data_IF_718993615952
#
_entry.id   IF_718993615952
#
_cell.length_a   1.000
_cell.length_b   1.000
_cell.length_c   1.000
_cell.angle_alpha   90.00
_cell.angle_beta   90.00
_cell.angle_gamma   90.00
#
_symmetry.space_group_name_H-M   'P 1'
#
loop_
_entity.id
_entity.type
_entity.pdbx_description
1 polymer ?
#
# COMPACT_ATOMS: atom_id res chain seq x y z
N UNK A 1 17.41 28.54 21.24
CA UNK A 1 16.39 27.45 21.79
C UNK A 1 15.55 26.66 20.32
N UNK A 2 15.85 25.77 19.92
CA UNK A 2 15.18 24.91 18.35
C UNK A 2 14.73 24.00 19.27
N UNK A 3 13.13 23.75 20.04
CA UNK A 3 11.96 22.95 20.11
C UNK A 3 13.01 21.78 18.91
N UNK A 4 13.46 20.52 19.38
CA UNK A 4 13.66 19.60 18.33
C UNK A 4 12.09 19.19 18.23
N UNK A 5 11.58 19.02 17.09
CA UNK A 5 10.30 18.67 16.87
C UNK A 5 10.14 17.80 17.03
N UNK A 6 9.58 17.23 18.04
CA UNK A 6 9.53 15.71 17.98
C UNK A 6 8.19 15.20 16.99
N UNK A 7 8.62 13.94 16.38
CA UNK A 7 7.33 13.18 15.51
C UNK A 7 6.14 13.22 16.60
N UNK A 8 5.15 13.83 16.18
CA UNK A 8 4.04 13.63 17.02
C UNK A 8 2.73 12.79 16.09
N UNK A 9 2.12 11.51 16.88
CA UNK A 9 1.72 10.45 16.55
C UNK A 9 0.04 11.40 16.87
N UNK A 10 -0.87 11.44 15.75
CA UNK A 10 -1.89 12.04 15.56
C UNK A 10 -3.23 11.16 16.26
N UNK A 11 -3.68 11.91 16.50
CA UNK A 11 -4.85 11.38 17.74
C UNK A 11 -5.97 10.62 17.13
N UNK A 12 -6.13 11.02 15.99
CA UNK A 12 -7.20 10.60 15.30
C UNK A 12 -7.03 8.68 15.00
N UNK A 13 -5.78 8.68 14.91
CA UNK A 13 -5.54 7.34 13.96
C UNK A 13 -6.38 6.12 15.12
N UNK A 14 -6.53 5.20 14.14
CA UNK A 14 -7.16 3.84 15.02
C UNK A 14 -6.36 2.75 15.41
N UNK A 15 -6.83 1.75 15.58
CA UNK A 15 -5.84 0.74 16.78
C UNK A 15 -4.55 0.40 15.64
N UNK A 16 -5.29 0.33 14.63
CA UNK A 16 -4.22 -0.47 13.43
C UNK A 16 -3.07 0.36 13.04
N UNK A 17 -3.86 1.83 12.53
CA UNK A 17 -3.41 2.47 12.11
C UNK A 17 -1.95 3.33 13.39
N UNK A 18 -2.13 3.32 14.84
CA UNK A 18 -1.31 3.72 15.89
C UNK A 18 -0.52 2.67 15.71
N UNK A 19 -0.64 1.01 15.44
CA UNK A 19 0.28 0.24 15.86
C UNK A 19 1.22 0.33 14.45
N UNK A 20 1.46 0.26 13.33
CA UNK A 20 2.21 0.95 12.08
C UNK A 20 2.62 1.73 12.10
N UNK A 21 1.93 2.63 13.04
CA UNK A 21 2.47 3.86 13.45
C UNK A 21 4.31 4.08 14.02
N UNK A 22 3.87 3.00 15.23
CA UNK A 22 4.77 2.75 16.02
C UNK A 22 5.79 2.03 15.49
N UNK A 23 5.15 0.83 14.49
CA UNK A 23 6.60 -0.42 13.63
C UNK A 23 7.27 0.74 12.92
N UNK A 24 6.82 1.77 12.00
CA UNK A 24 7.46 2.33 11.20
C UNK A 24 8.69 3.47 11.83
N UNK A 25 8.32 3.98 13.34
CA UNK A 25 8.98 4.85 14.25
C UNK A 25 10.02 4.34 14.62
N UNK A 26 9.87 2.82 14.97
CA UNK A 26 11.05 2.41 15.90
C UNK A 26 11.95 1.82 14.89
N UNK A 27 11.44 1.54 13.38
CA UNK A 27 12.08 1.19 12.32
C UNK A 27 13.20 2.27 11.42
N UNK A 28 12.59 3.53 11.67
CA UNK A 28 13.34 4.54 10.71
C UNK A 28 13.01 5.28 11.44
N UNK A 29 14.30 6.63 11.25
CA UNK A 29 14.52 7.95 11.84
C UNK A 29 13.57 8.94 10.18
N UNK A 30 12.30 9.34 11.24
CA UNK A 30 11.63 9.84 10.24
C UNK A 30 11.51 11.54 10.80
N UNK A 31 11.58 12.44 9.70
CA UNK A 31 11.75 14.30 10.00
C UNK A 31 10.17 14.39 10.54
N UNK A 32 9.80 15.42 11.19
CA UNK A 32 8.58 15.72 11.94
C UNK A 32 7.46 16.32 10.38
N UNK A 33 8.42 16.66 9.51
CA UNK A 33 7.69 17.01 8.25
C UNK A 33 7.07 15.83 7.73
N UNK A 34 7.55 14.84 7.89
CA UNK A 34 6.99 13.17 7.43
C UNK A 34 5.93 12.95 8.13
N UNK A 35 5.18 13.71 9.09
CA UNK A 35 4.55 12.77 10.01
C UNK A 35 2.94 12.75 9.01
N UNK A 36 2.48 14.10 8.78
CA UNK A 36 1.07 13.68 8.23
C UNK A 36 1.59 12.94 7.13
N UNK A 37 2.30 12.46 6.15
CA UNK A 37 2.53 11.32 5.05
C UNK A 37 2.32 10.09 5.35
N UNK A 38 3.23 10.11 6.88
CA UNK A 38 3.31 8.99 7.60
C UNK A 38 2.13 8.45 7.73
N UNK A 39 1.22 9.36 8.69
CA UNK A 39 0.03 9.59 9.62
C UNK A 39 -1.62 8.93 7.82
N UNK A 40 -1.16 9.34 6.56
CA UNK A 40 -2.15 8.80 5.71
C UNK A 40 -1.80 7.43 5.03
N UNK A 41 -0.29 7.28 5.23
CA UNK A 41 0.28 5.87 5.27
C UNK A 41 -0.29 4.97 5.98
N UNK A 42 -0.38 5.17 7.39
CA UNK A 42 -0.95 4.28 8.31
C UNK A 42 -2.54 4.29 8.25
N UNK A 43 -3.23 5.31 7.82
CA UNK A 43 -4.68 5.23 7.37
C UNK A 43 -5.22 4.45 6.36
N UNK A 44 -4.39 4.80 5.10
CA UNK A 44 -4.47 3.84 4.22
C UNK A 44 -4.40 1.99 4.36
N UNK A 45 -3.19 2.04 5.44
CA UNK A 45 -3.04 0.60 5.58
C UNK A 45 -3.75 -0.31 6.80
N UNK A 46 -4.40 0.91 7.36
CA UNK A 46 -5.76 0.19 8.59
C UNK A 46 -6.68 -0.08 7.28
N UNK A 47 -7.24 0.98 6.54
CA UNK A 47 -8.14 1.01 5.32
C UNK A 47 -7.69 -0.56 4.51
N UNK A 48 -6.90 -0.88 4.37
CA UNK A 48 -6.22 -2.05 3.35
C UNK A 48 -6.41 -3.17 4.27
N UNK A 49 -6.41 -3.52 5.14
CA UNK A 49 -6.46 -4.69 6.59
C UNK A 49 -8.12 -4.58 6.84
N UNK A 50 -8.87 -3.59 6.45
CA UNK A 50 -10.33 -4.01 6.38
C UNK A 50 -10.84 -4.48 5.15
N UNK A 51 -10.48 -4.48 4.13
CA UNK A 51 -10.76 -4.66 2.83
C UNK A 51 -10.20 -5.88 2.54
N UNK A 52 -9.34 -6.46 3.10
CA UNK A 52 -8.66 -7.42 3.03
C UNK A 52 -9.41 -8.70 4.46
N UNK A 53 -9.95 -8.30 4.94
CA UNK A 53 -10.89 -9.05 5.84
C UNK A 53 -12.53 -8.76 5.83
N UNK A 54 -12.76 -7.88 4.89
CA UNK A 54 -14.05 -8.47 4.10
C UNK A 54 -13.64 -9.50 2.86
N UNK A 55 -12.63 -9.36 2.30
CA UNK A 55 -12.58 -9.92 1.08
C UNK A 55 -12.20 -11.87 1.68
N UNK A 56 -11.64 -12.00 3.18
CA UNK A 56 -11.39 -13.28 4.10
C UNK A 56 -12.69 -13.42 3.72
N UNK A 57 -13.90 -12.73 4.71
CA UNK A 57 -14.78 -13.50 5.10
C UNK A 57 -15.84 -13.74 3.94
N UNK A 58 -15.98 -12.94 2.62
CA UNK A 58 -16.90 -13.42 1.45
C UNK A 58 -16.30 -14.55 1.15
N UNK A 59 -14.84 -14.71 1.17
CA UNK A 59 -13.89 -15.95 0.43
C UNK A 59 -14.42 -17.07 1.35
N UNK A 60 -14.45 -17.12 2.44
CA UNK A 60 -15.10 -18.24 3.78
C UNK A 60 -16.60 -18.37 3.26
N UNK A 61 -17.19 -17.63 3.30
CA UNK A 61 -18.42 -17.70 2.60
C UNK A 61 -19.03 -18.40 1.51
N UNK A 62 -17.79 -18.34 0.76
CA UNK A 62 -18.17 -18.78 -0.70
C UNK A 62 -18.98 -17.96 -2.03
N UNK A 63 -18.99 -16.59 -1.68
CA UNK A 63 -19.86 -15.96 -2.28
C UNK A 63 -18.79 -14.75 -2.87
N UNK A 64 -17.59 -14.79 -2.58
CA UNK A 64 -16.23 -14.56 -3.34
C UNK A 64 -16.32 -14.57 -4.79
N UNK A 65 -16.51 -13.63 -5.68
CA UNK A 65 -16.05 -13.64 -7.24
C UNK A 65 -15.28 -12.95 -7.64
N UNK A 66 -14.40 -12.83 -8.45
CA UNK A 66 -13.56 -12.10 -8.99
C UNK A 66 -13.55 -11.14 -9.67
N UNK A 67 -15.31 -12.00 -10.99
CA UNK A 67 -15.56 -10.42 -11.45
C UNK A 67 -17.30 -10.88 -11.25
N UNK A 68 -17.58 -9.67 -11.54
CA UNK A 68 -19.22 -9.39 -10.93
C UNK A 68 -19.91 -8.91 -12.05
N UNK A 69 -21.01 -8.75 -12.21
CA UNK A 69 -22.18 -8.74 -13.24
C UNK A 69 -22.50 -7.17 -12.56
N UNK A 70 -22.46 -6.00 -13.25
CA UNK A 70 -22.75 -4.82 -12.73
C UNK A 70 -24.14 -4.49 -13.73
N UNK A 71 -24.96 -3.61 -12.77
CA UNK A 71 -26.05 -3.14 -13.43
C UNK A 71 -26.65 -3.03 -14.98
N UNK A 72 -25.78 -2.92 -15.51
CA UNK A 72 -25.65 -2.26 -17.15
C UNK A 72 -25.64 -4.13 -17.58
N UNK A 73 -25.57 -4.92 -17.01
CA UNK A 73 -24.88 -6.15 -17.85
C UNK A 73 -23.89 -6.29 -18.21
N UNK A 74 -22.67 -4.87 -17.75
CA UNK A 74 -20.88 -5.66 -18.14
C UNK A 74 -20.68 -6.28 -16.86
N UNK A 75 -19.84 -7.11 -17.25
CA UNK A 75 -18.56 -7.94 -16.47
C UNK A 75 -17.50 -7.16 -15.94
N UNK A 76 -17.01 -6.74 -14.59
CA UNK A 76 -16.76 -5.67 -14.28
C UNK A 76 -15.35 -6.66 -12.97
N UNK A 77 -14.41 -6.35 -12.79
CA UNK A 77 -13.55 -6.41 -11.72
C UNK A 77 -14.44 -6.15 -10.64
N UNK A 78 -14.50 -6.87 -9.09
CA UNK A 78 -15.00 -7.40 -8.08
C UNK A 78 -14.61 -5.48 -7.05
N UNK A 79 -15.35 -5.28 -6.75
CA UNK A 79 -15.31 -3.96 -6.11
C UNK A 79 -14.10 -3.53 -4.60
N UNK A 80 -13.94 -4.69 -3.82
CA UNK A 80 -13.00 -5.23 -3.17
C UNK A 80 -11.74 -5.32 -3.64
N UNK A 81 -11.27 -6.11 -4.94
CA UNK A 81 -10.17 -5.78 -5.62
C UNK A 81 -9.64 -4.58 -6.15
N UNK A 82 -10.33 -3.80 -6.76
CA UNK A 82 -10.53 -2.53 -7.00
C UNK A 82 -9.86 -1.54 -5.93
N UNK A 83 -10.23 -1.67 -4.57
CA UNK A 83 -10.16 -0.80 -3.71
C UNK A 83 -9.10 -1.28 -3.33
N UNK A 84 -8.56 -2.66 -2.92
CA UNK A 84 -7.30 -3.01 -2.95
C UNK A 84 -6.37 -2.58 -3.28
N UNK A 85 -6.32 -2.66 -4.73
CA UNK A 85 -5.21 -1.80 -5.54
C UNK A 85 -5.42 -0.91 -5.40
N UNK A 86 -6.04 -0.06 -5.22
CA UNK A 86 -6.15 1.24 -5.67
C UNK A 86 -5.42 1.90 -4.32
N UNK A 87 -5.30 1.19 -2.87
CA UNK A 87 -5.11 1.12 -1.39
C UNK A 87 -3.38 1.08 -1.28
N UNK A 88 -3.22 -0.02 -2.11
CA UNK A 88 -2.06 -0.35 -2.54
C UNK A 88 -0.65 0.50 -3.22
N UNK A 89 -1.53 0.96 -4.11
CA UNK A 89 -0.48 1.91 -5.10
C UNK A 89 -0.73 3.16 -4.27
N UNK A 90 -1.39 3.70 -3.80
CA UNK A 90 -2.03 4.95 -2.44
C UNK A 90 -0.67 4.45 -1.54
N UNK A 91 -0.54 3.87 -0.94
CA UNK A 91 0.31 3.31 0.05
C UNK A 91 1.73 3.55 -0.37
N UNK A 92 2.23 2.50 -1.20
CA UNK A 92 2.67 2.45 -2.38
C UNK A 92 3.80 4.02 -2.50
N UNK A 93 3.13 4.68 -3.25
CA UNK A 93 3.61 6.37 -3.34
C UNK A 93 4.02 7.09 -2.12
N UNK A 94 3.57 6.44 -1.60
CA UNK A 94 3.79 7.57 0.15
C UNK A 94 4.60 6.71 0.40
N UNK A 95 4.94 5.36 0.33
CA UNK A 95 6.37 4.98 1.15
C UNK A 95 7.85 5.46 0.41
N UNK A 96 7.37 5.69 -0.87
CA UNK A 96 8.58 6.09 -1.48
C UNK A 96 8.81 7.32 -1.19
N UNK A 97 7.33 7.91 -1.23
CA UNK A 97 7.77 9.96 -0.55
C UNK A 97 8.91 9.86 0.89
N UNK A 98 8.30 8.78 1.72
CA UNK A 98 8.77 8.82 2.73
C UNK A 98 10.33 8.23 2.62
N UNK A 99 10.81 8.02 1.73
CA UNK A 99 11.92 7.01 1.58
C UNK A 99 12.05 5.12 2.01
N UNK A 100 10.89 5.01 2.52
CA UNK A 100 10.68 3.66 3.20
C UNK A 100 10.69 2.64 2.77
N UNK A 101 10.18 2.95 1.14
CA UNK A 101 10.45 1.69 -0.23
C UNK A 101 11.64 1.20 -0.36
N UNK A 102 12.14 -0.11 -0.01
CA UNK A 102 13.25 -1.11 -0.34
C UNK A 102 13.94 -0.67 -1.28
N UNK A 103 13.87 0.25 -2.37
CA UNK A 103 15.20 0.16 -3.05
C UNK A 103 15.99 1.00 -2.44
N UNK A 104 16.91 1.12 -1.57
CA UNK A 104 18.02 2.00 -1.35
C UNK A 104 18.66 2.39 -2.47
N UNK A 105 18.36 3.67 -2.89
CA UNK A 105 18.75 4.74 -3.75
C UNK A 105 17.50 6.07 -3.29
N UNK A 106 18.15 7.00 -1.97
CA UNK A 106 17.35 8.51 -2.18
C UNK A 106 17.18 8.85 -3.60
N UNK A 107 16.65 8.87 -3.57
CA UNK A 107 15.90 9.60 -4.88
C UNK A 107 16.62 11.21 -4.58
N UNK A 108 17.89 11.19 -4.78
CA UNK A 108 18.93 12.48 -4.96
C UNK A 108 18.76 12.90 -6.71
N UNK A 109 17.53 13.07 -6.67
CA UNK A 109 17.54 13.46 -8.13
C UNK A 109 16.12 14.57 -8.43
N UNK A 110 15.26 15.31 -7.74
CA UNK A 110 13.99 16.28 -7.67
C UNK A 110 14.13 17.65 -7.06
N UNK A 111 16.00 18.14 -7.44
CA UNK A 111 15.78 19.68 -7.76
C UNK A 111 16.46 20.10 -8.86
N UNK A 112 15.56 19.84 -10.04
CA UNK A 112 16.51 20.47 -11.48
C UNK A 112 15.28 20.63 -12.63
N UNK A 113 14.78 21.89 -12.67
CA UNK A 113 13.56 21.72 -13.34
C UNK A 113 14.19 21.62 -15.52
N UNK A 114 14.44 20.67 -15.34
CA UNK A 114 14.95 19.96 -16.88
C UNK A 114 13.55 20.09 -17.54
N UNK A 115 13.40 21.26 -18.59
CA UNK A 115 12.74 20.90 -20.19
C UNK A 115 12.87 20.42 -20.85
N UNK A 116 11.91 18.98 -20.75
CA UNK A 116 12.76 18.17 -22.42
C UNK A 116 11.23 17.71 -22.49
N UNK A 117 10.18 17.94 -23.36
CA UNK A 117 9.03 17.73 -23.88
C UNK A 117 9.54 15.69 -24.00
N UNK A 118 8.06 15.16 -23.28
CA UNK A 118 8.28 13.51 -23.36
C UNK A 118 8.43 13.30 -24.77
N UNK A 119 8.81 11.91 -25.27
CA UNK A 119 8.58 11.38 -26.87
C UNK A 119 8.10 10.79 -26.59
N UNK A 120 7.29 10.72 -27.55
CA UNK A 120 5.97 9.56 -28.23
C UNK A 120 6.21 7.98 -27.93
N UNK A 121 5.74 7.41 -27.43
CA UNK A 121 5.54 6.18 -26.83
C UNK A 121 6.12 5.68 -25.67
N UNK A 122 5.74 6.33 -24.66
CA UNK A 122 6.13 6.07 -22.93
C UNK A 122 4.31 5.57 -23.06
N UNK A 123 4.00 4.53 -23.25
CA UNK A 123 3.17 3.64 -22.48
C UNK A 123 4.10 2.82 -21.28
N UNK A 124 3.93 3.73 -20.05
CA UNK A 124 4.43 3.52 -19.02
C UNK A 124 4.37 2.14 -18.74
N UNK A 125 5.05 1.32 -18.22
CA UNK A 125 4.84 -0.04 -17.95
C UNK A 125 4.36 0.49 -16.72
N UNK A 126 3.33 -0.49 -15.91
CA UNK A 126 3.30 -0.47 -15.00
C UNK A 126 4.29 -0.78 -13.88
N UNK A 127 4.40 -0.15 -12.71
CA UNK A 127 5.63 -0.47 -12.20
C UNK A 127 5.21 -2.48 -11.50
N UNK A 128 5.87 -3.26 -11.41
CA UNK A 128 5.91 -4.45 -11.31
C UNK A 128 6.19 -4.57 -9.83
N UNK A 129 6.38 -3.78 -9.41
CA UNK A 129 7.24 -4.08 -7.77
C UNK A 129 6.15 -3.27 -6.93
N UNK A 130 4.67 -3.46 -7.16
CA UNK A 130 4.34 -3.38 -6.10
C UNK A 130 4.14 -4.52 -5.56
N UNK A 131 4.81 -5.59 -5.41
CA UNK A 131 4.62 -7.42 -5.19
C UNK A 131 5.23 -8.23 -4.40
N UNK A 132 6.47 -7.14 -4.32
CA UNK A 132 6.92 -8.03 -3.06
C UNK A 132 7.48 -7.72 -1.65
N UNK A 133 6.79 -6.27 -1.74
CA UNK A 133 7.22 -5.70 -0.25
C UNK A 133 6.22 -6.89 0.39
N UNK A 134 4.83 -7.30 0.09
CA UNK A 134 3.91 -7.77 0.76
C UNK A 134 4.11 -9.16 0.94
N UNK A 135 5.02 -9.53 0.12
CA UNK A 135 5.71 -10.94 0.28
C UNK A 135 6.69 -11.02 1.53
N UNK A 136 7.36 -10.00 1.56
CA UNK A 136 8.07 -9.51 3.25
C UNK A 136 7.27 -9.49 4.08
N UNK A 137 6.05 -8.63 4.26
CA UNK A 137 5.54 -8.01 5.19
C UNK A 137 4.38 -9.38 5.69
N UNK A 138 3.78 -10.21 4.59
CA UNK A 138 2.53 -10.78 5.02
C UNK A 138 2.87 -12.19 4.54
N UNK A 139 4.03 -12.84 4.53
CA UNK A 139 4.42 -14.59 4.11
C UNK A 139 4.45 -15.23 5.56
N UNK A 140 4.45 -14.69 6.88
CA UNK A 140 4.20 -15.82 7.80
C UNK A 140 2.42 -16.32 7.55
N UNK A 141 2.29 -16.89 7.16
CA UNK A 141 1.23 -17.84 7.40
C UNK A 141 0.39 -18.35 6.33
N UNK A 142 1.08 -19.39 5.91
CA UNK A 142 0.92 -21.00 5.27
C UNK A 142 1.72 -21.91 5.29
N UNK A 143 1.32 -22.95 5.83
CA UNK A 143 1.85 -24.26 5.81
C UNK A 143 1.84 -24.99 4.66
N UNK A 144 2.70 -25.13 3.73
CA UNK A 144 2.74 -25.85 2.49
C UNK A 144 2.11 -26.98 2.37
N UNK A 145 1.44 -26.91 1.59
CA UNK A 145 1.16 -28.61 0.98
C UNK A 145 -0.46 -28.85 1.15
N UNK A 146 -0.77 -28.38 -0.44
CA UNK A 146 -1.84 -29.24 -0.90
C UNK A 146 -2.22 -28.99 -2.41
N UNK A 147 -1.17 -29.32 -3.13
CA UNK A 147 -1.44 -29.94 -4.81
C UNK A 147 -3.16 -30.29 -5.40
N UNK A 148 -3.42 -29.22 -6.06
CA UNK A 148 -4.32 -29.64 -6.47
C UNK A 148 -4.49 -30.71 -7.53
N UNK A 149 -4.54 -31.69 -7.61
CA UNK A 149 -5.33 -32.59 -8.67
C UNK A 149 -6.02 -32.17 -9.11
N UNK A 150 -5.78 -31.99 -10.88
CA UNK A 150 -6.87 -31.98 -11.56
C UNK A 150 -7.93 -33.64 -11.94
N UNK A 151 -9.12 -33.44 -11.66
CA UNK A 151 -9.78 -34.40 -12.59
C UNK A 151 -10.29 -33.76 -13.86
#
# INVERSE_FOLDING_TARGET
MTAFDVLKMPKDLDRDARAKWREITEMADLQPLDAELLANYCRTHSTLIDVRKQKKIQIAAKVFHTMVTAKNGSTVMHPLLIAESRLMQAGGRMLVQLGLSGNGKRQEEIRKPSKSTPPPGFFGDEPSWGWDIEKKLCSDVLPSGKTWTKQ
#
